data_IF_031400752146
#
_entry.id   IF_031400752146
#
_cell.length_a   1.000
_cell.length_b   1.000
_cell.length_c   1.000
_cell.angle_alpha   90.00
_cell.angle_beta   90.00
_cell.angle_gamma   90.00
#
_symmetry.space_group_name_H-M   'P 1'
#
loop_
_entity.id
_entity.type
_entity.pdbx_description
1 polymer ?
#
# COMPACT_ATOMS: atom_id res chain seq x y z
N UNK A 1 0.05 -5.02 -11.04
CA UNK A 1 1.70 -4.21 -10.63
C UNK A 1 2.26 -3.57 -11.75
N UNK A 2 1.93 -2.24 -11.82
CA UNK A 2 2.86 -1.48 -12.83
C UNK A 2 4.04 -1.11 -11.62
N UNK A 3 4.83 -0.70 -10.71
CA UNK A 3 5.46 -0.17 -10.34
C UNK A 3 5.75 -0.69 -8.60
N UNK A 4 6.89 -0.75 -7.91
CA UNK A 4 6.79 -0.68 -6.79
C UNK A 4 7.82 0.60 -6.08
N UNK A 5 7.42 1.38 -5.17
CA UNK A 5 8.07 2.44 -4.68
C UNK A 5 8.76 1.41 -3.27
N UNK A 6 10.52 1.49 -2.76
CA UNK A 6 10.70 0.83 -2.02
C UNK A 6 11.44 2.82 -1.10
N UNK A 7 10.76 2.78 0.12
CA UNK A 7 11.15 4.12 0.84
C UNK A 7 11.79 3.65 2.32
N UNK A 8 12.87 4.79 2.54
CA UNK A 8 13.42 4.47 3.81
C UNK A 8 13.92 5.74 4.11
N UNK A 9 12.80 6.87 4.85
CA UNK A 9 12.44 8.07 4.97
C UNK A 9 13.00 8.27 6.47
N UNK A 10 12.75 8.09 7.39
CA UNK A 10 12.87 7.97 8.73
C UNK A 10 12.78 9.47 9.62
N UNK A 11 11.92 9.82 8.56
CA UNK A 11 11.39 11.42 9.09
C UNK A 11 10.45 11.75 10.34
N UNK A 12 9.68 10.71 10.92
CA UNK A 12 8.94 10.81 12.09
C UNK A 12 9.52 9.89 13.48
N UNK A 13 9.87 8.32 12.81
CA UNK A 13 10.46 7.42 13.61
C UNK A 13 11.42 6.85 13.20
N UNK A 14 12.32 7.22 14.16
CA UNK A 14 13.90 7.09 14.01
C UNK A 14 14.77 5.43 13.60
N UNK A 15 13.38 4.72 13.50
CA UNK A 15 13.81 3.18 13.65
C UNK A 15 14.18 2.87 12.13
N UNK A 16 14.77 2.27 11.79
CA UNK A 16 15.29 1.60 10.60
C UNK A 16 13.82 1.05 9.92
N UNK A 17 12.96 1.08 8.91
CA UNK A 17 11.83 0.33 7.97
C UNK A 17 11.81 0.84 6.58
N UNK A 18 11.49 0.57 5.95
CA UNK A 18 11.21 0.42 4.61
C UNK A 18 9.29 0.14 4.63
N UNK A 19 9.13 1.79 3.57
CA UNK A 19 7.96 2.18 3.16
C UNK A 19 7.78 1.10 1.83
N UNK A 20 7.02 -0.26 1.36
CA UNK A 20 7.24 -1.51 0.14
C UNK A 20 5.74 -0.73 0.03
N UNK A 21 5.56 0.40 -1.46
CA UNK A 21 4.37 0.51 -1.97
C UNK A 21 4.00 0.21 -3.37
N UNK A 22 3.26 -1.23 -3.89
CA UNK A 22 2.97 -1.25 -5.16
C UNK A 22 2.04 -0.69 -5.36
N UNK A 23 2.12 0.06 -6.27
CA UNK A 23 1.59 1.07 -7.20
C UNK A 23 0.69 0.63 -8.74
N UNK A 24 0.11 1.81 -8.69
CA UNK A 24 -1.16 1.10 -9.72
C UNK A 24 -1.60 2.37 -10.93
N UNK A 25 -1.31 2.13 -12.06
CA UNK A 25 -2.32 3.73 -12.88
C UNK A 25 -3.58 3.79 -12.17
N UNK A 26 -4.30 2.59 -12.38
CA UNK A 26 -5.65 2.44 -12.50
C UNK A 26 -6.15 1.75 -11.17
N UNK A 27 -7.33 2.33 -10.66
CA UNK A 27 -7.84 1.72 -9.32
C UNK A 27 -8.16 0.22 -8.90
N UNK A 28 -7.62 0.18 -7.91
CA UNK A 28 -7.92 -1.39 -7.91
C UNK A 28 -9.05 -2.13 -6.97
N UNK A 29 -9.81 -3.04 -7.33
CA UNK A 29 -11.05 -3.47 -6.08
C UNK A 29 -10.41 -4.76 -5.31
N UNK A 30 -10.77 -4.73 -4.39
CA UNK A 30 -10.53 -5.96 -3.31
C UNK A 30 -11.27 -5.88 -2.15
N UNK A 31 -12.14 -7.13 -2.19
CA UNK A 31 -13.20 -7.29 -1.26
C UNK A 31 -14.73 -6.24 -1.26
N UNK A 32 -14.84 -5.60 -2.47
CA UNK A 32 -15.24 -4.44 -2.56
C UNK A 32 -14.81 -3.06 -2.13
N UNK A 33 -14.04 -3.13 -1.90
CA UNK A 33 -13.12 -1.31 -1.50
C UNK A 33 -12.54 -1.12 -2.82
N UNK A 34 -12.50 -0.01 -3.06
CA UNK A 34 -11.36 0.72 -3.97
C UNK A 34 -10.28 1.27 -3.32
N UNK A 35 -9.40 0.34 -4.31
CA UNK A 35 -7.55 1.72 -4.14
C UNK A 35 -7.40 2.45 -4.87
N UNK A 36 -7.20 3.83 -4.38
CA UNK A 36 -6.83 4.61 -5.26
C UNK A 36 -5.32 4.88 -4.82
N UNK A 37 -4.49 5.09 -5.72
CA UNK A 37 -3.64 5.73 -6.15
C UNK A 37 -3.19 7.33 -6.15
N UNK A 38 -3.64 8.09 -5.75
CA UNK A 38 -3.71 9.43 -5.62
C UNK A 38 -2.40 10.18 -6.09
N UNK A 39 -1.24 9.84 -5.82
CA UNK A 39 -0.01 9.88 -6.31
C UNK A 39 0.60 9.99 -7.40
N UNK A 40 -0.09 8.78 -8.31
CA UNK A 40 0.05 8.20 -9.48
C UNK A 40 0.05 9.38 -10.77
N UNK A 41 1.03 9.68 -11.42
CA UNK A 41 2.28 8.85 -11.67
C UNK A 41 3.34 9.63 -11.12
N UNK A 42 3.29 10.37 -10.20
CA UNK A 42 4.57 11.04 -9.29
C UNK A 42 4.78 10.15 -7.96
N UNK A 43 5.41 11.47 -7.26
CA UNK A 43 5.75 10.50 -5.80
C UNK A 43 4.66 9.80 -5.49
N UNK A 44 4.26 8.83 -4.11
CA UNK A 44 3.38 8.16 -3.69
C UNK A 44 2.86 9.33 -2.41
N UNK A 45 1.56 9.40 -2.74
CA UNK A 45 1.08 10.49 -1.54
C UNK A 45 1.51 9.79 0.11
N UNK A 46 1.97 10.44 0.75
CA UNK A 46 2.26 9.32 1.74
C UNK A 46 1.06 10.21 3.23
N UNK A 47 0.46 11.13 2.63
CA UNK A 47 -0.80 11.46 3.64
C UNK A 47 -2.15 11.13 3.39
N UNK A 48 -2.35 10.06 2.10
CA UNK A 48 -3.56 9.57 1.28
C UNK A 48 -3.70 8.38 2.50
N UNK A 49 -4.71 7.94 2.90
CA UNK A 49 -5.15 6.26 3.29
C UNK A 49 -6.25 6.35 3.15
N UNK A 50 -6.42 4.96 2.29
CA UNK A 50 -7.78 4.18 2.01
C UNK A 50 -8.48 3.65 3.31
N UNK A 51 -9.84 4.11 2.63
CA UNK A 51 -10.28 3.76 3.93
C UNK A 51 -10.65 1.87 3.88
N UNK A 52 -10.49 1.29 5.50
CA UNK A 52 -10.16 0.10 5.10
C UNK A 52 -10.94 -0.29 7.12
N UNK A 53 -11.74 -1.35 6.90
CA UNK A 53 -12.01 -1.79 8.09
C UNK A 53 -10.70 -3.34 8.49
N UNK A 54 -11.29 -3.30 9.65
CA UNK A 54 -10.18 -4.63 10.19
C UNK A 54 -10.25 -5.66 9.53
N UNK A 55 -11.79 -6.38 9.11
CA UNK A 55 -11.92 -7.36 8.35
C UNK A 55 -10.97 -7.51 6.99
N UNK A 56 -10.95 -5.86 6.35
CA UNK A 56 -10.65 -6.01 4.84
C UNK A 56 -9.18 -5.99 5.00
N UNK A 57 -8.28 -5.84 6.23
CA UNK A 57 -7.01 -5.72 6.30
C UNK A 57 -6.83 -6.97 6.71
N UNK A 58 -6.94 -7.69 7.85
CA UNK A 58 -6.84 -9.58 8.17
C UNK A 58 -6.68 -10.33 6.85
N UNK A 59 -7.85 -10.05 5.72
CA UNK A 59 -7.60 -10.73 4.91
C UNK A 59 -6.93 -10.27 4.06
N UNK A 60 -6.23 -9.12 3.81
CA UNK A 60 -4.95 -8.88 2.69
C UNK A 60 -3.83 -9.40 3.52
N UNK A 61 -3.91 -9.43 4.61
CA UNK A 61 -2.64 -9.94 5.47
C UNK A 61 -2.53 -11.30 4.77
N UNK A 62 -3.75 -12.33 5.44
CA UNK A 62 -3.76 -13.87 5.04
C UNK A 62 -2.91 -13.95 3.98
N UNK A 63 -3.65 -13.06 2.58
CA UNK A 63 -3.20 -13.32 1.22
C UNK A 63 -2.03 -13.03 0.52
N UNK A 64 -1.28 -11.75 1.54
CA UNK A 64 -0.25 -11.77 1.59
C UNK A 64 0.98 -12.60 2.18
N UNK A 65 0.63 -13.15 3.09
CA UNK A 65 1.11 -14.76 3.74
C UNK A 65 1.12 -15.56 3.14
N UNK A 66 0.19 -15.94 2.33
CA UNK A 66 0.07 -17.39 1.19
C UNK A 66 1.02 -17.04 -0.22
N UNK A 67 1.30 -15.69 -0.15
CA UNK A 67 2.14 -15.18 -1.23
C UNK A 67 3.48 -14.93 -0.98
N UNK A 68 4.02 -15.59 -0.40
CA UNK A 68 5.28 -15.90 0.51
C UNK A 68 6.06 -17.46 0.16
N UNK A 69 5.00 -18.36 0.33
CA UNK A 69 5.08 -19.59 0.49
C UNK A 69 5.47 -19.93 -1.12
#
# INVERSE_FOLDING_TARGET
>A
MEKINYLALMMVDKNVHFHVIPRYSSNIKFNNIIFEDTGWPKLPDLGYNNDLNNDDLLKLKEILEKSLE
#
